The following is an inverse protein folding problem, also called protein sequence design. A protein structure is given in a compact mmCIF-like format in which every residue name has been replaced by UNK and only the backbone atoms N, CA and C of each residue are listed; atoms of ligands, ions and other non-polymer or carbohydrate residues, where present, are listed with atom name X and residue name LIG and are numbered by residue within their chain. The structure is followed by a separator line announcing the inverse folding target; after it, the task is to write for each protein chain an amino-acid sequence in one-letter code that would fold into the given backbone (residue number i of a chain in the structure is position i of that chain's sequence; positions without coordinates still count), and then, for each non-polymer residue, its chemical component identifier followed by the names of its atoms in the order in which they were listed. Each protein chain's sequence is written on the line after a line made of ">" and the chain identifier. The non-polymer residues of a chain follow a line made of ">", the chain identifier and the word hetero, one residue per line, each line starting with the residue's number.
data_IF_820662974200
#
_entry.id   IF_820662974200
#
_cell.length_a   1.000
_cell.length_b   1.000
_cell.length_c   1.000
_cell.angle_alpha   90.00
_cell.angle_beta   90.00
_cell.angle_gamma   90.00
#
_symmetry.space_group_name_H-M   'P 1'
#
loop_
_entity.id
_entity.type
_entity.pdbx_description
1 polymer ?
#
# COMPACT_ATOMS: atom_id res chain seq x y z
N UNK A 1 -26.74 30.15 -36.80
CA UNK A 1 -26.11 28.46 -37.25
C UNK A 1 -24.89 28.69 -36.96
N UNK A 2 -23.59 30.02 -37.11
CA UNK A 2 -22.42 29.39 -36.44
C UNK A 2 -22.20 29.25 -34.75
N UNK A 3 -23.00 29.78 -33.99
CA UNK A 3 -22.92 29.55 -32.75
C UNK A 3 -23.20 27.85 -32.43
N UNK A 4 -23.70 26.83 -33.62
CA UNK A 4 -24.09 25.22 -33.70
C UNK A 4 -23.11 24.78 -33.25
N UNK A 5 -22.08 25.57 -35.02
CA UNK A 5 -21.13 25.10 -35.69
C UNK A 5 -19.78 25.14 -34.29
N UNK A 6 -19.87 26.00 -33.64
CA UNK A 6 -18.60 26.85 -32.37
C UNK A 6 -18.65 25.41 -31.27
N UNK A 7 -19.76 25.40 -30.84
CA UNK A 7 -20.02 24.37 -29.66
C UNK A 7 -19.79 23.24 -30.20
N UNK A 8 -20.13 22.57 -31.25
CA UNK A 8 -19.80 20.99 -31.95
C UNK A 8 -17.99 21.31 -32.17
N UNK A 9 -17.52 22.10 -32.50
CA UNK A 9 -16.19 22.11 -32.54
C UNK A 9 -15.07 22.08 -31.21
N UNK A 10 -15.89 22.68 -30.48
CA UNK A 10 -15.08 22.98 -29.12
C UNK A 10 -15.29 21.36 -28.27
N UNK A 11 -16.92 20.72 -28.63
CA UNK A 11 -17.09 19.84 -28.07
C UNK A 11 -15.64 18.75 -28.59
N UNK A 12 -16.07 18.27 -29.92
CA UNK A 12 -14.99 17.82 -30.62
C UNK A 12 -14.02 17.95 -30.35
N UNK A 13 -13.09 18.96 -29.62
CA UNK A 13 -11.27 19.14 -29.35
C UNK A 13 -12.03 18.73 -27.76
N UNK A 14 -12.80 18.52 -26.98
CA UNK A 14 -12.77 17.71 -25.68
C UNK A 14 -12.83 16.77 -25.76
N UNK A 15 -13.52 15.72 -26.49
CA UNK A 15 -13.33 14.59 -26.47
C UNK A 15 -12.17 13.65 -27.77
N UNK A 16 -11.49 14.19 -28.67
CA UNK A 16 -10.23 13.92 -28.92
C UNK A 16 -9.18 13.15 -27.65
N UNK A 17 -8.81 13.63 -27.08
CA UNK A 17 -8.07 12.82 -26.36
C UNK A 17 -8.79 11.85 -25.24
N UNK A 18 -9.84 12.05 -25.18
CA UNK A 18 -10.38 11.03 -24.11
C UNK A 18 -10.59 9.47 -25.56
N UNK A 19 -10.89 10.08 -27.01
CA UNK A 19 -11.08 8.86 -27.94
C UNK A 19 -9.28 8.63 -27.65
N UNK A 20 -8.25 9.23 -27.50
CA UNK A 20 -7.01 8.69 -27.94
C UNK A 20 -6.91 7.79 -26.83
N UNK A 21 -7.27 8.17 -25.63
CA UNK A 21 -6.96 7.04 -24.67
C UNK A 21 -7.83 6.27 -24.90
N UNK A 22 -8.71 6.00 -25.10
CA UNK A 22 -9.70 4.72 -25.29
C UNK A 22 -9.08 3.90 -26.49
N UNK A 23 -8.97 4.75 -27.87
CA UNK A 23 -8.61 3.90 -28.75
C UNK A 23 -7.12 3.26 -28.50
N UNK A 24 -6.10 4.00 -27.01
CA UNK A 24 -4.73 3.40 -27.16
C UNK A 24 -4.51 1.79 -26.07
N UNK A 25 -5.98 1.23 -26.19
CA UNK A 25 -6.31 0.47 -25.03
C UNK A 25 -5.80 0.43 -23.58
N UNK A 26 -5.27 1.72 -23.29
CA UNK A 26 -5.22 2.30 -21.58
C UNK A 26 -6.70 2.27 -21.05
N UNK A 27 -6.68 1.38 -20.13
CA UNK A 27 -7.97 1.80 -19.28
C UNK A 27 -7.91 3.15 -18.50
N UNK A 28 -9.04 3.80 -18.93
CA UNK A 28 -9.46 5.17 -18.37
C UNK A 28 -9.10 5.48 -17.16
N UNK A 29 -8.78 4.27 -16.62
CA UNK A 29 -8.98 4.22 -14.73
C UNK A 29 -8.13 2.57 -14.94
N UNK A 30 -6.75 2.56 -14.65
CA UNK A 30 -6.04 1.49 -14.14
C UNK A 30 -6.34 1.17 -12.57
N UNK A 31 -6.96 0.31 -11.53
CA UNK A 31 -6.93 0.13 -10.60
C UNK A 31 -5.57 1.09 -9.80
N UNK A 32 -4.23 0.97 -10.41
CA UNK A 32 -3.49 1.59 -9.87
C UNK A 32 -3.49 3.34 -9.99
N UNK A 33 -4.12 3.19 -11.20
CA UNK A 33 -3.97 4.75 -11.19
C UNK A 33 -5.17 5.48 -10.02
N UNK A 34 -5.96 5.07 -9.96
CA UNK A 34 -6.98 5.02 -8.58
C UNK A 34 -6.31 4.82 -7.34
N UNK A 35 -5.61 4.32 -6.66
CA UNK A 35 -4.43 3.90 -5.79
C UNK A 35 -3.76 4.76 -5.93
N UNK A 36 -2.76 5.24 -6.98
CA UNK A 36 -1.80 6.43 -7.28
C UNK A 36 -2.92 7.72 -6.67
N UNK A 37 -3.70 7.84 -6.88
CA UNK A 37 -4.46 9.21 -6.40
C UNK A 37 -4.73 9.26 -5.75
N UNK A 38 -5.57 7.76 -4.56
CA UNK A 38 -5.87 7.64 -3.28
C UNK A 38 -3.65 8.06 -2.37
N UNK A 39 -3.17 7.43 -3.03
CA UNK A 39 -2.04 8.34 -2.26
C UNK A 39 -1.50 9.53 -2.37
N UNK A 40 -1.81 9.97 -3.25
CA UNK A 40 -1.91 11.08 -3.54
C UNK A 40 -2.49 12.28 -2.72
N UNK A 41 -4.03 11.80 -2.52
CA UNK A 41 -4.53 12.52 -0.84
C UNK A 41 -4.11 12.04 -0.24
N UNK A 42 -3.48 10.87 0.24
CA UNK A 42 -2.92 10.60 1.48
C UNK A 42 -1.71 11.66 1.89
N UNK A 43 -0.95 12.08 0.95
CA UNK A 43 0.28 12.66 0.79
C UNK A 43 0.13 13.72 0.93
N UNK A 44 -1.47 14.33 0.62
CA UNK A 44 -1.68 15.85 0.59
C UNK A 44 -2.56 15.76 2.26
N UNK A 45 -2.77 15.00 2.86
CA UNK A 45 -3.34 14.70 4.32
C UNK A 45 -2.53 14.91 5.76
N UNK A 46 -3.29 15.59 6.43
CA UNK A 46 -2.65 15.79 7.80
C UNK A 46 -2.26 14.43 8.32
N UNK A 47 -2.82 13.08 8.24
CA UNK A 47 -2.17 12.01 8.23
C UNK A 47 -0.98 11.75 8.03
N UNK A 48 -0.58 11.56 6.65
CA UNK A 48 0.85 11.77 6.49
C UNK A 48 2.13 12.90 7.01
N UNK A 49 1.67 14.12 6.93
CA UNK A 49 1.75 14.59 7.73
C UNK A 49 2.59 14.63 8.79
N UNK A 50 1.88 14.10 9.76
CA UNK A 50 2.54 13.59 11.28
C UNK A 50 2.98 12.54 11.27
N UNK A 51 2.71 11.68 10.85
CA UNK A 51 3.58 10.53 10.33
C UNK A 51 5.09 10.99 9.61
N UNK A 52 5.00 11.68 8.87
CA UNK A 52 6.60 11.90 8.54
C UNK A 52 7.21 12.69 10.05
N UNK A 53 6.52 13.67 10.16
CA UNK A 53 7.17 14.53 11.25
C UNK A 53 7.58 13.76 12.43
N UNK A 54 6.45 12.21 12.45
CA UNK A 54 7.33 10.97 13.40
C UNK A 54 8.72 10.28 13.43
N UNK A 55 8.55 10.55 11.64
CA UNK A 55 9.45 9.57 11.19
C UNK A 55 10.89 10.20 11.70
N UNK A 56 10.41 11.77 11.11
CA UNK A 56 11.68 12.49 11.44
C UNK A 56 12.10 12.47 12.49
N UNK A 57 11.34 13.01 13.47
CA UNK A 57 11.60 13.04 15.12
C UNK A 57 12.31 12.14 15.52
N UNK A 58 11.68 10.56 15.68
CA UNK A 58 12.76 9.39 15.40
C UNK A 58 14.07 9.80 14.99
N UNK A 59 14.06 9.81 13.60
CA UNK A 59 15.73 9.92 12.95
C UNK A 59 16.78 10.93 13.47
N UNK A 60 15.72 12.14 13.89
CA UNK A 60 16.76 13.02 14.38
C UNK A 60 17.39 13.16 15.92
N UNK A 61 16.43 12.23 16.38
CA UNK A 61 16.73 11.63 17.49
C UNK A 61 17.91 10.19 18.13
N UNK A 62 18.07 10.14 16.60
CA UNK A 62 19.41 8.77 16.27
C UNK A 62 18.93 7.56 16.73
N UNK A 63 17.74 7.38 16.83
CA UNK A 63 16.53 6.08 17.01
C UNK A 63 16.12 5.07 15.90
N UNK A 64 16.69 5.53 14.76
CA UNK A 64 16.44 4.64 13.81
C UNK A 64 17.78 4.18 13.40
N UNK A 65 17.70 2.71 12.82
CA UNK A 65 18.59 2.37 12.10
C UNK A 65 18.29 2.35 10.74
N UNK A 66 19.86 2.14 9.55
CA UNK A 66 19.31 2.16 8.22
C UNK A 66 18.36 1.82 8.06
N UNK A 67 17.25 1.85 7.06
CA UNK A 67 16.66 0.90 6.58
C UNK A 67 16.67 1.06 5.22
N UNK A 68 16.97 -0.68 4.85
CA UNK A 68 16.96 -1.15 3.31
C UNK A 68 16.05 -1.61 2.33
N UNK A 69 14.81 -1.82 3.59
CA UNK A 69 13.40 -2.55 3.02
C UNK A 69 12.28 -2.05 3.82
N UNK A 70 11.10 -2.23 3.30
CA UNK A 70 10.13 -2.16 3.72
C UNK A 70 9.21 -3.23 3.72
N UNK A 71 8.65 -4.21 5.22
CA UNK A 71 7.98 -4.87 5.10
C UNK A 71 6.04 -5.29 5.32
N UNK A 72 5.38 -5.24 4.65
CA UNK A 72 3.97 -4.94 4.50
C UNK A 72 3.10 -6.06 5.34
N UNK A 73 2.50 -6.61 6.40
CA UNK A 73 1.75 -7.90 6.58
C UNK A 73 0.36 -7.30 6.64
N UNK A 74 -0.72 -8.18 6.25
CA UNK A 74 -2.42 -7.42 6.39
C UNK A 74 -2.91 -5.96 6.04
N UNK A 75 -2.50 -6.05 4.47
CA UNK A 75 -2.74 -4.22 4.03
C UNK A 75 -4.57 -4.49 3.33
N UNK A 76 -5.11 -5.69 3.35
CA UNK A 76 -6.04 -5.85 2.53
C UNK A 76 -6.02 -5.83 1.29
N UNK A 77 -7.18 -6.16 0.50
CA UNK A 77 -6.86 -5.79 -1.25
C UNK A 77 -7.38 -4.37 -1.64
N UNK A 78 -6.37 -3.99 -2.57
CA UNK A 78 -6.44 -2.94 -2.82
C UNK A 78 -7.55 -2.69 -3.99
N UNK A 79 -8.25 -3.90 -4.84
CA UNK A 79 -8.26 -4.19 -5.73
C UNK A 79 -10.28 -4.32 -5.07
N UNK A 80 -10.47 -4.16 -4.09
CA UNK A 80 -11.75 -4.16 -3.82
C UNK A 80 -12.58 -3.04 -3.64
N UNK A 81 -13.60 -2.23 -4.32
CA UNK A 81 -13.76 -0.99 -4.12
C UNK A 81 -15.02 -0.64 -3.03
N UNK A 82 -15.55 -1.71 -2.31
CA UNK A 82 -16.05 -1.31 -0.86
C UNK A 82 -14.92 -1.23 0.28
N UNK A 83 -14.79 0.34 0.50
CA UNK A 83 -13.68 0.12 1.50
C UNK A 83 -12.53 0.68 1.03
N UNK A 84 -12.83 1.49 -0.18
CA UNK A 84 -11.18 1.33 -1.06
C UNK A 84 -10.40 2.46 -0.45
N UNK A 85 -11.17 3.31 0.65
CA UNK A 85 -10.36 4.68 1.09
C UNK A 85 -9.77 4.14 2.19
N UNK A 86 -9.90 3.07 2.75
CA UNK A 86 -8.85 3.05 4.23
C UNK A 86 -8.07 1.92 3.49
N UNK A 87 -8.39 0.74 2.68
CA UNK A 87 -7.09 0.18 1.89
C UNK A 87 -6.11 0.71 1.22
N UNK A 88 -6.64 1.81 0.39
CA UNK A 88 -5.80 2.91 -0.19
C UNK A 88 -4.97 3.32 0.74
N UNK A 89 -5.15 3.84 2.02
CA UNK A 89 -4.96 4.93 2.84
C UNK A 89 -4.12 3.78 3.71
N UNK A 90 -3.74 2.31 3.94
CA UNK A 90 -3.11 1.74 4.05
C UNK A 90 -1.97 1.17 3.51
N UNK A 91 -1.89 0.89 1.59
CA UNK A 91 -0.83 0.56 1.07
C UNK A 91 -0.43 2.15 0.82
N UNK A 92 -0.76 3.38 0.52
CA UNK A 92 -0.19 4.83 0.48
C UNK A 92 0.60 5.15 2.07
N UNK A 93 -0.01 5.01 3.25
CA UNK A 93 0.88 4.74 4.41
C UNK A 93 2.58 3.59 3.73
N UNK A 94 2.12 2.51 3.78
CA UNK A 94 3.36 1.70 3.35
C UNK A 94 4.21 2.49 2.17
N UNK A 95 3.78 3.09 1.29
CA UNK A 95 5.05 3.85 0.34
C UNK A 95 5.19 4.78 1.16
N UNK A 96 4.32 6.13 1.70
CA UNK A 96 5.23 6.51 2.30
C UNK A 96 6.26 6.98 3.22
N UNK A 97 6.12 5.48 3.76
CA UNK A 97 7.30 5.25 4.75
C UNK A 97 8.44 5.15 3.60
N UNK A 98 8.50 4.26 2.71
CA UNK A 98 9.23 3.67 1.73
C UNK A 98 9.75 4.82 1.40
N UNK A 99 9.06 5.85 0.36
CA UNK A 99 9.48 7.23 0.29
C UNK A 99 10.38 7.44 1.16
N UNK A 100 9.85 7.87 2.41
CA UNK A 100 10.67 8.58 3.68
C UNK A 100 12.16 8.31 3.78
N UNK A 101 11.92 6.81 3.45
CA UNK A 101 13.59 6.45 3.65
C UNK A 101 14.71 6.48 2.92
N UNK A 102 13.76 6.08 1.22
CA UNK A 102 14.35 6.43 0.51
C UNK A 102 14.93 7.55 0.05
N UNK A 103 14.34 9.03 0.80
CA UNK A 103 14.58 10.58 0.95
C UNK A 103 15.93 10.27 1.82
N UNK A 104 15.75 9.78 3.30
CA UNK A 104 16.91 9.60 3.91
C UNK A 104 18.02 9.10 3.63
N UNK A 105 18.45 8.29 2.64
CA UNK A 105 19.39 7.87 2.15
C UNK A 105 19.33 7.50 0.12
N UNK A 106 19.53 8.70 -0.27
CA UNK A 106 19.55 8.27 -1.81
C UNK A 106 20.06 7.36 -2.68
N UNK A 107 21.09 6.97 -1.70
CA UNK A 107 22.06 5.83 -2.57
C UNK A 107 21.75 4.30 -2.14
N UNK A 108 20.36 4.51 -1.91
CA UNK A 108 20.05 3.14 -1.24
C UNK A 108 18.56 2.84 -1.79
N UNK A 109 18.15 1.64 -2.36
CA UNK A 109 17.25 1.50 -2.85
C UNK A 109 16.24 0.74 -2.16
N UNK A 110 15.20 1.31 -1.50
CA UNK A 110 14.39 0.69 0.01
C UNK A 110 13.52 -0.16 -0.64
N UNK A 111 13.74 -1.75 -0.83
CA UNK A 111 12.43 -2.26 -1.24
C UNK A 111 11.60 -2.62 -0.48
N UNK A 112 9.94 -2.63 -0.85
CA UNK A 112 8.93 -2.86 -0.34
C UNK A 112 8.50 -4.02 -0.45
N UNK A 113 8.19 -4.92 0.50
CA UNK A 113 7.64 -5.97 0.19
C UNK A 113 6.07 -6.06 1.01
N UNK A 114 4.80 -6.67 0.23
CA UNK A 114 3.95 -6.77 0.52
C UNK A 114 3.41 -8.21 0.88
N UNK A 115 2.76 -8.94 1.84
CA UNK A 115 2.09 -10.12 2.14
C UNK A 115 0.62 -9.76 2.72
N UNK A 116 -0.08 -10.62 1.70
CA UNK A 116 -1.36 -10.83 2.27
C UNK A 116 -2.29 -12.19 1.76
N UNK A 117 -2.29 -13.48 2.36
CA UNK A 117 -2.79 -14.31 2.05
C UNK A 117 -4.13 -14.03 1.04
N UNK A 118 -4.90 -12.67 1.12
CA UNK A 118 -6.03 -12.37 0.27
C UNK A 118 -5.77 -11.74 -0.93
N UNK A 119 -4.70 -11.52 -1.18
CA UNK A 119 -4.33 -11.01 -2.21
C UNK A 119 -4.70 -11.82 -3.64
N UNK A 120 -5.07 -11.38 -4.24
CA UNK A 120 -5.48 -11.69 -6.17
C UNK A 120 -4.51 -11.08 -6.96
N UNK A 121 -4.26 -12.08 -8.04
CA UNK A 121 -3.95 -12.30 -9.50
C UNK A 121 -3.50 -9.92 -9.69
N UNK A 122 -5.18 -9.31 -9.80
CA UNK A 122 -5.00 -8.69 -9.90
C UNK A 122 -4.71 -7.57 -8.62
N UNK A 123 -4.55 -7.63 -7.39
CA UNK A 123 -4.04 -7.18 -6.62
C UNK A 123 -2.80 -7.13 -6.66
N UNK A 124 -1.86 -8.09 -7.24
CA UNK A 124 -0.35 -8.18 -7.41
C UNK A 124 -0.11 -7.45 -8.75
N UNK A 125 -0.59 -7.23 -9.45
CA UNK A 125 -0.36 -6.53 -10.69
C UNK A 125 -0.27 -4.96 -10.40
N UNK A 126 -1.32 -4.49 -9.57
CA UNK A 126 -1.67 -3.16 -9.25
C UNK A 126 -0.62 -2.41 -8.25
N UNK A 127 -0.06 -3.57 -7.22
CA UNK A 127 1.11 -3.19 -6.18
C UNK A 127 2.29 -3.29 -6.81
N UNK A 128 2.88 -4.33 -7.86
CA UNK A 128 3.97 -4.40 -8.72
C UNK A 128 4.08 -3.04 -9.31
N UNK A 129 3.09 -2.66 -9.94
CA UNK A 129 2.80 -1.52 -10.39
C UNK A 129 3.69 -0.02 -9.57
N UNK A 130 3.30 -0.26 -8.55
CA UNK A 130 3.38 1.05 -7.46
C UNK A 130 5.29 0.45 -6.93
N UNK A 131 5.89 -0.72 -7.40
CA UNK A 131 6.74 -0.74 -7.02
C UNK A 131 6.96 -1.62 -5.66
N UNK A 132 5.92 -2.57 -5.32
CA UNK A 132 5.91 -3.33 -4.46
C UNK A 132 6.34 -4.78 -4.95
N UNK A 133 6.86 -5.26 -4.22
CA UNK A 133 6.89 -6.85 -4.38
C UNK A 133 6.04 -7.90 -2.96
N UNK A 134 5.26 -8.35 -4.22
CA UNK A 134 4.03 -9.38 -3.38
C UNK A 134 4.80 -10.62 -3.12
N UNK A 135 4.52 -11.04 -2.05
CA UNK A 135 5.01 -12.35 -1.30
C UNK A 135 3.63 -13.47 -0.98
N UNK A 136 4.61 -14.40 -1.47
CA UNK A 136 3.66 -15.68 -0.77
C UNK A 136 3.53 -16.06 0.59
N UNK A 137 2.25 -16.47 1.17
CA UNK A 137 2.64 -16.63 2.74
C UNK A 137 3.14 -18.13 2.91
N UNK A 138 4.64 -17.69 3.64
CA UNK A 138 4.95 -17.10 4.89
C UNK A 138 6.17 -16.72 4.54
N UNK A 139 6.57 -15.92 3.38
CA UNK A 139 7.71 -15.91 2.84
C UNK A 139 8.02 -14.41 3.22
N UNK A 140 7.28 -13.27 3.44
CA UNK A 140 7.32 -12.07 4.17
C UNK A 140 8.06 -12.40 5.56
N UNK A 141 8.17 -13.14 6.17
CA UNK A 141 8.95 -13.59 7.41
C UNK A 141 9.91 -13.58 7.11
N UNK A 142 10.33 -13.73 5.82
CA UNK A 142 12.20 -14.15 5.41
C UNK A 142 12.64 -12.70 5.27
N UNK A 143 12.19 -11.72 4.55
CA UNK A 143 12.60 -10.63 4.07
C UNK A 143 12.68 -10.37 5.56
N UNK A 144 12.08 -10.24 6.88
CA UNK A 144 11.86 -9.24 7.99
C UNK A 144 13.81 -9.86 8.43
N UNK A 145 14.71 -8.59 8.68
CA UNK A 145 15.86 -8.15 9.41
C UNK A 145 16.00 -7.11 10.14
N UNK A 146 17.15 -6.99 10.83
CA UNK A 146 17.72 -5.56 11.12
C UNK A 146 17.18 -4.42 10.68
N UNK A 147 17.54 -4.42 9.01
CA UNK A 147 17.28 -3.42 8.44
C UNK A 147 15.62 -3.04 7.63
N UNK A 148 15.00 -3.96 8.33
CA UNK A 148 13.75 -3.87 7.20
C UNK A 148 12.67 -3.26 8.57
N UNK A 149 11.61 -2.00 8.50
CA UNK A 149 10.52 -1.64 8.60
C UNK A 149 9.62 -2.37 8.16
N UNK A 150 8.71 -2.88 9.37
CA UNK A 150 7.93 -3.95 9.33
C UNK A 150 6.94 -3.29 9.59
N UNK A 151 5.41 -3.21 9.34
CA UNK A 151 4.27 -2.96 8.89
C UNK A 151 3.02 -4.13 8.88
N UNK A 152 2.18 -3.53 10.06
CA UNK A 152 1.08 -4.72 10.17
C UNK A 152 -0.10 -4.20 10.92
N UNK A 153 -1.06 -4.40 10.09
CA UNK A 153 -2.96 -3.37 10.40
C UNK A 153 -3.67 -4.56 10.66
N UNK A 154 -4.13 -5.49 9.89
CA UNK A 154 -4.98 -6.30 10.47
C UNK A 154 -4.59 -7.65 10.40
N UNK A 155 -3.35 -8.40 11.61
CA UNK A 155 -2.95 -9.46 11.26
C UNK A 155 -4.02 -10.47 11.93
N UNK A 156 -4.09 -11.73 11.12
CA UNK A 156 -5.25 -12.55 11.75
C UNK A 156 -4.63 -13.74 12.35
N UNK A 157 -2.71 -13.77 12.30
CA UNK A 157 -1.34 -14.36 13.00
C UNK A 157 -1.17 -13.35 14.08
N UNK A 158 -0.19 -13.95 14.51
CA UNK A 158 0.59 -13.17 16.09
C UNK A 158 1.93 -12.09 15.32
N UNK A 159 2.26 -11.41 14.37
CA UNK A 159 2.91 -10.88 13.32
C UNK A 159 4.33 -10.60 14.25
N UNK A 160 3.49 -9.79 15.08
CA UNK A 160 4.55 -9.02 15.99
C UNK A 160 5.19 -9.88 17.23
N UNK A 161 4.31 -10.96 17.42
CA UNK A 161 5.36 -11.97 18.05
C UNK A 161 6.09 -12.82 17.70
N UNK A 162 5.94 -13.06 16.38
CA UNK A 162 6.83 -13.79 15.54
C UNK A 162 8.21 -13.10 14.64
N UNK A 163 7.73 -11.79 14.23
CA UNK A 163 8.67 -10.69 14.23
C UNK A 163 9.91 -10.42 15.47
N UNK A 164 9.53 -10.53 17.01
CA UNK A 164 10.18 -10.34 17.67
C UNK A 164 10.74 -11.82 18.33
N UNK A 165 10.68 -12.59 17.66
CA UNK A 165 10.86 -13.51 17.85
C UNK A 165 12.44 -14.04 17.17
N UNK A 166 11.97 -14.11 15.81
CA UNK A 166 12.76 -14.21 14.36
C UNK A 166 13.96 -13.01 14.27
N UNK A 167 13.44 -11.33 14.69
CA UNK A 167 14.36 -10.63 14.15
C UNK A 167 14.21 -9.42 15.19
N UNK A 168 14.57 -8.74 15.07
CA UNK A 168 14.57 -7.00 15.77
C UNK A 168 14.95 -5.78 14.62
N UNK A 169 13.62 -6.16 13.43
CA UNK A 169 13.38 -5.01 12.86
C UNK A 169 14.13 -3.50 13.22
N UNK A 170 14.41 -2.51 12.37
CA UNK A 170 15.10 -1.14 12.27
C UNK A 170 13.65 -0.46 13.06
N UNK A 171 12.32 -0.86 12.67
CA UNK A 171 10.77 -0.27 13.15
C UNK A 171 10.15 -0.73 12.94
N UNK A 172 8.73 -1.12 14.02
CA UNK A 172 7.37 -1.86 13.31
C UNK A 172 6.40 -1.03 14.02
N UNK A 173 5.48 -0.58 12.88
CA UNK A 173 4.47 -0.20 12.86
C UNK A 173 3.09 -1.31 13.22
N UNK A 174 2.55 -1.22 14.23
CA UNK A 174 1.20 -2.56 14.13
C UNK A 174 0.62 -1.89 14.66
N UNK A 175 -0.76 -2.77 14.44
CA UNK A 175 -2.10 -2.56 15.03
C UNK A 175 -2.30 -3.73 16.39
N UNK A 176 -3.45 -3.57 16.71
CA UNK A 176 -3.51 -4.20 18.33
C UNK A 176 -4.79 -5.11 17.70
N UNK A 177 -4.62 -6.31 17.80
CA UNK A 177 -5.46 -7.52 16.70
C UNK A 177 -6.57 -6.97 17.83
N UNK A 178 -7.34 -7.12 16.59
CA UNK A 178 -9.09 -6.73 16.72
C UNK A 178 -9.38 -7.66 17.48
N UNK A 179 -9.94 -7.47 19.45
CA UNK A 179 -10.64 -9.04 19.18
C UNK A 179 -11.67 -9.06 18.82
N UNK A 180 -12.36 -9.96 17.62
CA UNK A 180 -13.41 -10.12 17.13
C UNK A 180 -14.01 -10.72 18.20
N UNK A 181 -15.20 -10.84 18.55
CA UNK A 181 -16.11 -11.95 19.68
C UNK A 181 -16.29 -13.09 18.54
N UNK A 182 -16.12 -14.05 19.16
CA UNK A 182 -16.06 -15.35 18.52
C UNK A 182 -17.19 -16.39 17.56
N UNK A 183 -18.46 -15.03 17.06
CA UNK A 183 -19.58 -15.82 16.67
C UNK A 183 -19.18 -15.38 15.43
N UNK A 184 -18.66 -16.28 14.29
CA UNK A 184 -18.95 -16.39 13.14
C UNK A 184 -18.25 -17.34 11.97
N UNK A 185 -17.11 -17.51 12.39
CA UNK A 185 -16.06 -17.81 10.98
C UNK A 185 -15.64 -19.25 11.71
N UNK A 186 -15.90 -20.18 11.15
CA UNK A 186 -15.61 -21.62 11.29
C UNK A 186 -15.63 -22.52 11.86
N UNK A 187 -16.86 -23.16 12.70
CA UNK A 187 -16.22 -25.01 12.89
C UNK A 187 -15.84 -25.79 11.71
N UNK A 188 -14.15 -26.02 11.91
CA UNK A 188 -13.58 -27.05 10.97
C UNK A 188 -14.84 -27.95 10.67
N UNK A 189 -15.21 -28.81 9.73
CA UNK A 189 -15.64 -29.83 9.64
C UNK A 189 -14.63 -31.11 9.96
N UNK A 190 -14.78 -31.75 11.14
CA UNK A 190 -14.17 -32.80 11.25
C UNK A 190 -15.02 -34.16 10.38
N UNK A 191 -14.43 -34.60 9.36
CA UNK A 191 -15.41 -35.92 8.73
C UNK A 191 -14.89 -36.87 9.43
N UNK A 192 -15.38 -37.53 10.03
CA UNK A 192 -15.33 -38.75 10.22
C UNK A 192 -14.74 -40.12 9.25
#
# INVERSE_FOLDING_TARGET
>A
MERRAENRAKIQDLWAPINAIYDSGTPLFTKAAILQQEKAKWDAGGACRELVATLQGVADAGRLQRVGKVVAFACHRPSIVDGAERVAAEHALVLSIRDFFARQDPTTTVRCYAQDPVYQDVDREVLEELGMTVLDNPRGFLEVDESAAVFSLAPDVAVRQIVADIAKPALMIWSKIRQIPREGYWVGRAEQ
#
